data_IF_454555816372
#
_entry.id   IF_454555816372
#
_cell.length_a   1.000
_cell.length_b   1.000
_cell.length_c   1.000
_cell.angle_alpha   90.00
_cell.angle_beta   90.00
_cell.angle_gamma   90.00
#
_symmetry.space_group_name_H-M   'P 1'
#
loop_
_entity.id
_entity.type
_entity.pdbx_description
1 polymer ?
#
# COMPACT_ATOMS: atom_id res chain seq x y z
N UNK A 1 -5.61 11.08 -25.39
CA UNK A 1 -6.87 11.91 -24.37
C UNK A 1 -6.35 13.24 -23.63
N UNK A 2 -7.82 13.96 -23.59
CA UNK A 2 -7.78 15.14 -23.17
C UNK A 2 -6.86 15.38 -22.02
N UNK A 3 -6.21 14.78 -21.20
CA UNK A 3 -5.65 14.56 -20.21
C UNK A 3 -3.76 15.07 -20.81
N UNK A 4 -3.65 14.20 -21.92
CA UNK A 4 -2.68 14.45 -22.54
C UNK A 4 -2.48 15.94 -23.48
N UNK A 5 -2.92 16.30 -23.28
CA UNK A 5 -3.39 18.08 -23.98
C UNK A 5 -3.35 18.82 -23.31
N UNK A 6 -4.23 18.61 -22.03
CA UNK A 6 -4.47 19.63 -20.59
C UNK A 6 -4.16 19.14 -19.70
N UNK A 7 -3.62 18.83 -19.05
CA UNK A 7 -2.84 17.66 -18.04
C UNK A 7 -3.57 18.17 -16.59
N UNK A 8 -3.88 19.46 -16.69
CA UNK A 8 -5.08 19.95 -15.19
C UNK A 8 -6.12 20.00 -15.57
N UNK A 9 -7.12 19.32 -16.73
CA UNK A 9 -8.13 19.13 -17.11
C UNK A 9 -9.08 18.29 -16.29
N UNK A 10 -8.71 16.69 -16.08
CA UNK A 10 -9.33 16.06 -15.17
C UNK A 10 -9.30 16.68 -13.77
N UNK A 11 -8.61 17.41 -13.24
CA UNK A 11 -8.59 17.82 -11.68
C UNK A 11 -9.49 18.90 -11.42
N UNK A 12 -10.05 19.57 -12.90
CA UNK A 12 -10.98 20.65 -13.17
C UNK A 12 -12.09 19.63 -13.28
N UNK A 13 -12.44 18.82 -13.47
CA UNK A 13 -13.54 17.84 -13.69
C UNK A 13 -14.15 16.77 -12.66
N UNK A 14 -13.94 17.26 -11.45
CA UNK A 14 -14.05 16.06 -10.61
C UNK A 14 -15.20 14.68 -10.80
N UNK A 15 -16.33 15.21 -11.41
CA UNK A 15 -17.66 14.74 -11.35
C UNK A 15 -17.11 13.16 -12.49
N UNK A 16 -15.66 13.96 -13.52
CA UNK A 16 -15.25 12.77 -14.44
C UNK A 16 -14.19 12.03 -13.65
N UNK A 17 -13.28 12.62 -13.04
CA UNK A 17 -13.07 11.39 -11.35
C UNK A 17 -13.68 10.44 -11.07
N UNK A 18 -14.61 10.59 -10.44
CA UNK A 18 -15.69 9.93 -9.94
C UNK A 18 -16.12 9.01 -10.60
N UNK A 19 -16.93 9.55 -11.93
CA UNK A 19 -17.02 8.22 -12.66
C UNK A 19 -16.25 7.26 -13.27
N UNK A 20 -14.65 7.66 -12.91
CA UNK A 20 -13.38 6.99 -13.42
C UNK A 20 -13.64 5.87 -12.43
N UNK A 21 -13.08 6.61 -11.40
CA UNK A 21 -13.07 5.97 -9.88
C UNK A 21 -14.14 4.88 -9.59
N UNK A 22 -15.60 4.92 -9.80
CA UNK A 22 -16.76 4.05 -9.94
C UNK A 22 -16.73 2.68 -10.85
N UNK A 23 -15.67 3.18 -12.02
CA UNK A 23 -15.67 2.43 -13.19
C UNK A 23 -14.27 1.31 -13.30
N UNK A 24 -13.61 1.99 -12.54
CA UNK A 24 -11.98 1.29 -11.80
C UNK A 24 -13.04 0.16 -10.76
N UNK A 25 -13.53 0.44 -9.54
CA UNK A 25 -14.26 -0.58 -8.80
C UNK A 25 -15.32 -1.75 -9.44
N UNK A 26 -15.77 -1.06 -11.42
CA UNK A 26 -17.05 -1.99 -11.63
C UNK A 26 -16.28 -3.67 -11.49
N UNK A 27 -17.14 -4.19 -11.56
CA UNK A 27 -17.04 -5.90 -12.27
C UNK A 27 -17.12 -6.02 -13.17
N UNK A 28 -17.74 -5.47 -14.34
CA UNK A 28 -17.24 -5.33 -15.76
C UNK A 28 -15.61 -5.57 -16.12
N UNK A 29 -15.43 -4.26 -15.73
CA UNK A 29 -13.73 -3.83 -15.74
C UNK A 29 -13.11 -5.03 -15.19
N UNK A 30 -13.42 -5.44 -13.96
CA UNK A 30 -12.60 -6.52 -12.82
C UNK A 30 -12.73 -8.33 -14.24
N UNK A 31 -13.81 -8.42 -14.40
CA UNK A 31 -14.10 -9.77 -15.32
C UNK A 31 -13.25 -9.44 -16.68
N UNK A 32 -13.02 -8.17 -16.69
CA UNK A 32 -12.32 -8.15 -18.84
C UNK A 32 -11.01 -8.75 -18.56
N UNK A 33 -10.37 -7.89 -17.39
CA UNK A 33 -8.68 -7.79 -16.65
C UNK A 33 -8.86 -9.07 -16.26
N UNK A 34 -9.37 -10.12 -15.85
CA UNK A 34 -9.35 -11.75 -15.55
C UNK A 34 -9.24 -12.49 -16.80
N UNK A 35 -9.99 -11.85 -17.82
CA UNK A 35 -10.49 -12.72 -19.47
C UNK A 35 -9.35 -11.84 -20.74
N UNK A 36 -8.49 -11.56 -20.47
CA UNK A 36 -7.80 -10.50 -21.10
C UNK A 36 -7.51 -11.31 -22.46
N UNK A 37 -6.76 -12.51 -22.56
CA UNK A 37 -6.53 -13.28 -23.15
C UNK A 37 -7.76 -12.94 -24.40
N UNK A 38 -9.13 -12.96 -24.56
CA UNK A 38 -9.94 -12.78 -25.47
C UNK A 38 -10.11 -11.36 -25.68
N UNK A 39 -9.42 -10.66 -25.31
CA UNK A 39 -10.18 -8.94 -25.46
C UNK A 39 -9.28 -8.61 -26.75
N UNK A 40 -10.02 -7.86 -27.02
CA UNK A 40 -8.66 -6.88 -28.61
C UNK A 40 -7.95 -5.66 -27.70
N UNK A 41 -7.40 -5.36 -28.28
CA UNK A 41 -5.79 -4.63 -27.94
C UNK A 41 -6.53 -2.82 -27.54
N UNK A 42 -7.86 -2.92 -27.68
CA UNK A 42 -8.14 -1.36 -27.24
C UNK A 42 -8.81 -1.73 -25.34
N UNK A 43 -9.68 -2.71 -25.50
CA UNK A 43 -9.84 -3.13 -23.81
C UNK A 43 -9.09 -3.97 -22.97
N UNK A 44 -8.28 -4.29 -23.53
CA UNK A 44 -6.69 -4.88 -22.67
C UNK A 44 -6.14 -3.30 -22.57
N UNK A 45 -6.02 -2.37 -22.79
CA UNK A 45 -5.48 -1.13 -22.79
C UNK A 45 -6.22 -0.63 -21.34
N UNK A 46 -7.67 -0.43 -21.53
CA UNK A 46 -8.50 -0.08 -20.62
C UNK A 46 -8.12 0.53 -19.01
N UNK A 47 -7.67 -0.68 -18.59
CA UNK A 47 -6.99 -0.79 -17.52
C UNK A 47 -5.65 0.46 -17.16
N UNK A 48 -4.73 0.23 -18.25
CA UNK A 48 -3.61 0.90 -18.42
C UNK A 48 -4.40 2.47 -18.77
N UNK A 49 -5.53 2.68 -19.69
CA UNK A 49 -5.91 4.14 -19.39
C UNK A 49 -6.13 4.65 -17.95
N UNK A 50 -6.97 4.11 -17.40
CA UNK A 50 -7.47 4.52 -16.02
C UNK A 50 -6.52 4.71 -14.84
N UNK A 51 -5.56 3.88 -14.57
CA UNK A 51 -3.95 4.13 -14.20
C UNK A 51 -3.93 5.74 -14.50
N UNK A 52 -3.11 5.72 -15.45
CA UNK A 52 -3.00 7.28 -16.12
C UNK A 52 -3.54 8.49 -15.67
N UNK A 53 -5.06 8.03 -16.01
CA UNK A 53 -5.62 9.25 -15.86
C UNK A 53 -5.62 9.41 -14.29
N UNK A 54 -5.78 8.26 -13.76
CA UNK A 54 -5.68 8.66 -12.09
C UNK A 54 -4.43 9.24 -11.64
N UNK A 55 -3.28 8.62 -12.30
CA UNK A 55 -1.97 8.84 -12.04
C UNK A 55 -1.70 10.66 -12.34
N UNK A 56 -2.32 10.84 -13.07
CA UNK A 56 -2.42 12.10 -13.38
C UNK A 56 -3.17 13.38 -12.63
N UNK A 57 -3.94 12.34 -11.95
CA UNK A 57 -5.16 13.60 -11.08
C UNK A 57 -4.48 13.66 -9.78
N UNK A 58 -3.70 12.26 -9.32
CA UNK A 58 -3.05 12.57 -8.21
C UNK A 58 -1.50 13.28 -8.01
N UNK A 59 -1.01 13.33 -8.81
CA UNK A 59 -0.06 14.33 -9.30
C UNK A 59 -0.60 16.21 -8.72
N UNK A 60 -1.82 16.51 -9.26
CA UNK A 60 -2.28 17.79 -8.90
C UNK A 60 -2.82 17.53 -7.31
N UNK A 61 -3.60 16.59 -7.31
CA UNK A 61 -4.59 16.27 -6.23
C UNK A 61 -3.68 15.33 -4.78
N UNK A 62 -3.02 15.67 -4.23
CA UNK A 62 -2.40 14.51 -3.12
C UNK A 62 -3.09 13.89 -1.77
N UNK A 63 -4.64 14.69 -2.39
CA UNK A 63 -5.10 13.93 -1.11
C UNK A 63 -6.18 12.99 -1.25
N UNK A 64 -6.33 12.51 -2.47
CA UNK A 64 -7.02 11.08 -3.25
C UNK A 64 -6.84 10.14 -2.18
N UNK A 65 -6.42 9.62 -1.24
CA UNK A 65 -6.04 8.61 -0.77
C UNK A 65 -6.76 7.28 -1.12
N UNK A 66 -8.23 6.98 -1.05
CA UNK A 66 -8.74 6.01 -1.53
C UNK A 66 -8.30 5.87 -3.27
N UNK A 67 -8.31 6.47 -4.44
CA UNK A 67 -7.79 5.90 -5.38
C UNK A 67 -6.44 5.44 -5.56
N UNK A 68 -5.28 6.10 -4.52
CA UNK A 68 -3.98 5.86 -4.42
C UNK A 68 -3.93 3.97 -4.32
N UNK A 69 -4.60 4.31 -2.79
CA UNK A 69 -5.08 2.58 -2.60
C UNK A 69 -5.96 1.63 -3.28
N UNK A 70 -6.76 1.90 -4.14
CA UNK A 70 -7.56 1.18 -5.23
C UNK A 70 -6.46 0.79 -6.14
N UNK A 71 -5.75 1.72 -6.82
CA UNK A 71 -4.90 1.37 -7.96
C UNK A 71 -3.64 0.32 -7.75
N UNK A 72 -3.41 -0.37 -6.72
CA UNK A 72 -2.57 -1.38 -6.48
C UNK A 72 -3.30 -2.12 -6.53
N UNK A 73 -4.56 -2.49 -6.38
CA UNK A 73 -5.23 -3.92 -6.83
C UNK A 73 -5.17 -4.17 -8.61
N UNK A 74 -4.26 -3.82 -9.03
CA UNK A 74 -3.54 -3.50 -10.51
C UNK A 74 -2.68 -4.83 -10.62
N UNK A 75 -1.62 -5.14 -9.42
CA UNK A 75 -0.92 -5.91 -9.19
C UNK A 75 -1.16 -7.16 -8.65
N UNK A 76 -2.79 -7.18 -8.63
CA UNK A 76 -3.44 -8.86 -8.29
C UNK A 76 -3.71 -9.60 -9.08
N UNK A 77 -4.03 -8.84 -10.86
CA UNK A 77 -3.98 -9.39 -11.88
C UNK A 77 -2.56 -9.73 -12.73
N UNK A 78 -2.27 -10.96 -13.48
CA UNK A 78 -1.48 -11.47 -14.62
C UNK A 78 -2.24 -10.15 -15.92
N UNK A 79 -1.86 -9.25 -15.68
CA UNK A 79 -1.67 -8.63 -17.22
C UNK A 79 -0.71 -9.21 -18.11
N UNK A 80 -0.65 -8.63 -19.18
CA UNK A 80 0.20 -7.95 -20.09
C UNK A 80 0.63 -7.16 -20.24
N UNK A 81 -0.32 -6.31 -19.99
CA UNK A 81 0.22 -4.69 -19.76
C UNK A 81 1.57 -4.69 -18.69
N UNK A 82 2.26 -4.03 -19.32
CA UNK A 82 3.21 -3.31 -18.18
C UNK A 82 3.09 -1.86 -17.74
N UNK A 83 3.01 -2.24 -16.15
CA UNK A 83 2.73 -1.27 -15.34
C UNK A 83 3.63 -0.90 -14.27
N UNK A 84 5.26 -1.02 -15.11
CA UNK A 84 6.06 -0.14 -14.54
C UNK A 84 5.98 0.98 -14.14
N UNK A 85 5.25 2.09 -15.04
CA UNK A 85 5.29 3.47 -14.55
C UNK A 85 4.65 3.43 -13.85
N UNK A 86 3.43 2.56 -13.29
CA UNK A 86 2.77 2.47 -12.10
C UNK A 86 3.80 2.46 -10.60
N UNK A 87 4.26 1.51 -10.78
CA UNK A 87 5.39 1.13 -9.53
C UNK A 87 6.25 2.17 -9.37
N UNK A 88 7.01 2.68 -10.36
CA UNK A 88 7.95 3.96 -10.35
C UNK A 88 7.25 5.39 -9.66
N UNK A 89 6.13 5.27 -9.94
CA UNK A 89 5.31 6.41 -9.56
C UNK A 89 5.68 6.24 -8.13
N UNK A 90 4.92 4.69 -7.75
CA UNK A 90 4.69 4.87 -5.90
C UNK A 90 6.67 4.71 -5.51
N UNK A 91 6.99 3.77 -5.87
CA UNK A 91 8.61 3.93 -5.17
C UNK A 91 9.08 5.29 -5.74
N UNK A 92 9.64 5.95 -6.52
CA UNK A 92 9.95 7.01 -6.75
C UNK A 92 9.00 8.66 -6.31
N UNK A 93 7.95 8.72 -6.78
CA UNK A 93 7.67 10.26 -6.69
C UNK A 93 6.40 10.19 -5.34
N UNK A 94 5.72 8.95 -4.81
CA UNK A 94 5.42 9.31 -3.51
C UNK A 94 6.09 9.17 -2.89
N UNK A 95 7.55 8.26 -2.79
CA UNK A 95 8.69 8.28 -1.51
C UNK A 95 9.14 9.66 -1.77
N UNK A 96 9.60 10.35 -2.61
CA UNK A 96 10.62 11.55 -2.76
C UNK A 96 9.69 12.59 -2.86
N UNK A 97 8.76 13.06 -3.10
CA UNK A 97 7.39 14.32 -3.31
C UNK A 97 6.24 14.34 -2.67
N UNK A 98 6.18 13.27 -1.85
CA UNK A 98 5.66 13.30 -0.91
C UNK A 98 6.03 14.13 0.36
N UNK A 99 5.89 15.19 1.13
CA UNK A 99 6.01 16.11 2.01
C UNK A 99 5.25 15.44 3.66
N UNK A 100 6.51 15.37 4.58
CA UNK A 100 6.25 14.63 5.65
C UNK A 100 4.32 14.24 6.15
N UNK A 101 4.03 15.43 5.89
CA UNK A 101 2.32 15.28 6.24
C UNK A 101 1.55 14.52 6.05
N UNK A 102 1.60 14.02 4.78
CA UNK A 102 0.96 13.88 3.49
C UNK A 102 1.42 12.25 3.93
N UNK A 103 2.54 11.40 4.22
CA UNK A 103 3.56 10.72 4.29
C UNK A 103 2.83 10.23 5.56
N UNK A 104 2.28 11.07 6.10
CA UNK A 104 1.86 10.47 7.97
C UNK A 104 0.62 10.16 7.62
N UNK A 105 -0.62 10.66 6.60
CA UNK A 105 -1.67 10.51 6.22
C UNK A 105 -2.01 9.68 5.69
N UNK A 106 -0.82 8.93 4.83
CA UNK A 106 -0.80 7.75 3.85
C UNK A 106 -0.95 6.73 5.20
N UNK A 107 0.46 6.86 5.93
CA UNK A 107 -0.05 5.63 7.14
C UNK A 107 -1.09 5.74 8.16
N UNK A 108 -1.85 6.62 8.26
CA UNK A 108 -2.88 6.27 8.96
C UNK A 108 -4.13 5.70 8.29
N UNK A 109 -3.82 6.48 6.97
CA UNK A 109 -5.30 5.85 6.35
C UNK A 109 -5.26 4.34 5.93
N UNK A 110 -3.71 3.69 5.60
CA UNK A 110 -3.70 2.29 6.08
C UNK A 110 -3.85 1.36 6.95
N UNK A 111 -3.55 2.58 8.03
CA UNK A 111 -4.28 1.31 9.44
C UNK A 111 -5.58 1.32 9.45
N UNK A 112 -6.16 2.63 9.07
CA UNK A 112 -7.45 2.42 8.94
C UNK A 112 -7.73 1.60 7.68
N UNK A 113 -7.98 0.91 6.56
CA UNK A 113 -7.85 0.19 5.84
C UNK A 113 -8.01 -1.33 6.13
N UNK A 114 -6.43 -1.09 7.17
CA UNK A 114 -6.13 -2.67 7.72
C UNK A 114 -7.09 -2.59 8.65
N UNK A 115 -7.59 -2.21 9.68
CA UNK A 115 -8.39 -2.28 10.90
C UNK A 115 -9.67 -2.56 10.30
N UNK A 116 -9.96 -1.93 9.43
CA UNK A 116 -11.73 -2.05 9.11
C UNK A 116 -11.79 -3.16 8.14
N UNK A 117 -10.76 -4.11 7.57
CA UNK A 117 -10.79 -5.19 6.78
C UNK A 117 -11.67 -4.79 5.70
N UNK A 118 -11.38 -3.73 4.67
CA UNK A 118 -11.91 -3.08 3.87
C UNK A 118 -11.04 -3.95 2.42
N UNK A 119 -9.98 -3.95 2.82
CA UNK A 119 -8.51 -4.54 1.63
C UNK A 119 -8.67 -5.80 1.91
N UNK A 120 -8.26 -7.06 0.90
CA UNK A 120 -8.01 -8.40 1.08
C UNK A 120 -6.47 -8.47 1.56
N UNK A 121 -5.84 -9.86 2.19
CA UNK A 121 -4.79 -9.58 2.64
C UNK A 121 -3.55 -9.16 1.47
N UNK A 122 -3.75 -10.04 0.40
CA UNK A 122 -3.14 -10.14 -1.54
C UNK A 122 -2.67 -8.19 -1.54
N UNK A 123 -3.84 -7.40 -1.44
CA UNK A 123 -3.88 -5.67 -1.72
C UNK A 123 -3.23 -5.36 -0.69
N UNK A 124 -3.30 -5.85 0.96
CA UNK A 124 -2.61 -5.02 1.88
C UNK A 124 -1.07 -4.90 1.61
N UNK A 125 -0.46 -6.67 0.93
CA UNK A 125 0.34 -6.97 0.45
C UNK A 125 1.64 -6.24 -0.43
N UNK A 126 0.72 -5.82 -1.54
CA UNK A 126 0.84 -4.53 -2.57
C UNK A 126 1.01 -3.50 -1.95
N UNK A 127 0.26 -2.98 -1.10
CA UNK A 127 0.26 -1.84 -0.65
C UNK A 127 1.46 -1.39 0.51
N UNK A 128 1.66 -2.68 1.41
CA UNK A 128 3.28 -2.51 1.86
C UNK A 128 4.50 -2.69 1.67
N UNK A 129 4.35 -3.59 -0.08
CA UNK A 129 5.36 -3.68 -0.21
C UNK A 129 5.70 -2.16 -1.58
N UNK A 130 4.90 -1.56 -2.52
CA UNK A 130 5.12 -0.95 -3.00
C UNK A 130 5.14 0.71 -2.67
N UNK A 131 4.69 0.55 -1.35
CA UNK A 131 3.95 2.18 -0.85
C UNK A 131 4.37 2.16 0.80
N UNK A 132 3.90 1.03 1.62
CA UNK A 132 4.37 1.86 2.89
C UNK A 132 5.60 1.88 3.35
N UNK A 133 6.48 0.50 2.99
CA UNK A 133 7.55 0.15 3.27
C UNK A 133 8.55 0.82 2.90
N UNK A 134 8.45 1.30 1.68
CA UNK A 134 9.52 2.21 0.98
C UNK A 134 9.24 3.92 1.43
N UNK A 135 8.15 4.46 1.83
CA UNK A 135 8.18 5.41 2.02
C UNK A 135 8.67 5.79 3.54
N UNK A 136 8.34 4.94 4.20
CA UNK A 136 8.54 4.50 5.66
C UNK A 136 10.08 4.40 5.82
N UNK A 137 10.69 3.42 5.15
CA UNK A 137 12.35 3.78 4.81
C UNK A 137 12.92 4.84 4.44
N UNK A 138 12.62 5.41 3.71
CA UNK A 138 12.80 7.18 3.05
C UNK A 138 13.04 7.95 3.96
N UNK A 139 11.50 7.85 4.75
CA UNK A 139 11.56 8.71 5.38
C UNK A 139 12.64 8.59 6.83
N UNK A 140 12.59 7.88 7.27
CA UNK A 140 13.13 7.45 7.68
C UNK A 140 15.06 7.97 8.55
N UNK A 141 15.43 7.26 6.50
CA UNK A 141 16.95 7.70 6.46
C UNK A 141 16.84 8.74 6.73
N UNK A 142 15.96 9.80 5.81
CA UNK A 142 16.17 11.40 5.84
C UNK A 142 15.77 11.86 6.92
N UNK A 143 15.54 11.84 7.88
CA UNK A 143 15.28 12.32 9.72
C UNK A 143 13.78 12.41 10.00
N UNK A 144 12.89 12.25 8.68
CA UNK A 144 11.66 12.75 8.79
C UNK A 144 10.72 11.56 9.74
N UNK A 145 11.61 11.24 10.31
CA UNK A 145 10.85 9.67 11.27
C UNK A 145 9.37 10.32 12.19
N UNK A 146 9.65 11.16 13.26
CA UNK A 146 9.02 11.77 14.04
C UNK A 146 7.24 12.61 13.17
N UNK A 147 7.91 13.05 11.85
CA UNK A 147 6.63 13.99 11.09
C UNK A 147 5.50 13.05 10.98
N UNK A 148 6.31 11.89 10.29
CA UNK A 148 5.54 10.68 9.61
C UNK A 148 4.90 9.83 10.68
N UNK A 149 5.94 9.15 11.51
CA UNK A 149 5.70 8.27 12.75
C UNK A 149 5.47 8.61 14.00
N UNK A 150 4.37 9.86 14.74
CA UNK A 150 4.57 9.63 16.02
C UNK A 150 4.83 8.72 16.89
N UNK A 151 5.05 8.51 18.44
CA UNK A 151 4.65 7.64 19.28
C UNK A 151 3.70 6.99 19.57
N UNK A 152 2.72 7.95 19.20
CA UNK A 152 1.10 7.23 19.08
C UNK A 152 0.95 6.67 18.16
N UNK A 153 1.10 6.78 16.63
CA UNK A 153 1.28 5.83 15.56
C UNK A 153 2.08 4.98 15.70
N UNK A 154 3.31 4.86 16.26
CA UNK A 154 3.60 3.57 16.19
C UNK A 154 3.69 2.61 17.63
N UNK A 155 2.56 3.08 18.43
CA UNK A 155 2.01 2.65 19.34
C UNK A 155 0.84 1.71 18.52
N UNK A 156 -0.03 2.70 17.70
CA UNK A 156 -1.43 2.14 16.65
C UNK A 156 -0.26 0.95 16.01
N UNK A 157 0.96 0.41 15.47
CA UNK A 157 1.13 -0.30 14.64
C UNK A 157 1.24 -1.48 15.59
N UNK A 158 2.34 -1.12 17.02
CA UNK A 158 2.38 -2.46 17.39
C UNK A 158 1.15 -2.79 17.95
N UNK A 159 0.12 -2.37 18.88
CA UNK A 159 -0.75 -3.28 19.11
C UNK A 159 -1.76 -3.52 18.42
N UNK A 160 -1.80 -2.91 16.74
CA UNK A 160 -2.87 -3.51 15.78
C UNK A 160 -2.35 -4.17 14.60
N UNK A 161 -0.98 -4.42 14.52
CA UNK A 161 -0.71 -5.23 13.86
C UNK A 161 0.64 -6.10 13.94
N UNK A 162 1.72 -5.44 14.69
CA UNK A 162 2.24 -6.63 15.62
C UNK A 162 1.97 -7.60 16.50
N UNK A 163 0.57 -7.28 17.44
CA UNK A 163 0.48 -7.89 18.55
C UNK A 163 -1.16 -7.78 18.49
N UNK A 164 -1.54 -8.25 17.94
CA UNK A 164 -3.29 -8.07 17.57
C UNK A 164 -3.58 -9.44 18.56
N UNK A 165 -5.01 -9.54 18.51
CA UNK A 165 -5.51 -10.57 19.22
C UNK A 165 -5.81 -12.12 18.59
N UNK A 166 -5.14 -13.14 19.11
CA UNK A 166 -5.01 -14.24 18.59
C UNK A 166 -5.86 -14.58 17.21
N UNK A 167 -7.40 -14.65 17.35
CA UNK A 167 -8.22 -14.45 16.74
C UNK A 167 -7.85 -13.51 15.09
N UNK A 168 -7.21 -12.66 15.57
CA UNK A 168 -6.89 -11.81 14.61
C UNK A 168 -5.67 -12.22 13.53
N UNK A 169 -4.88 -12.31 14.45
CA UNK A 169 -3.68 -12.94 13.72
C UNK A 169 -3.81 -14.54 13.12
N UNK A 170 -4.59 -14.98 13.64
CA UNK A 170 -4.64 -16.36 12.74
C UNK A 170 -5.41 -16.24 11.50
N UNK A 171 -6.26 -15.44 11.33
CA UNK A 171 -6.54 -14.81 9.89
C UNK A 171 -5.73 -15.28 8.88
N UNK A 172 -4.38 -14.05 9.42
CA UNK A 172 -2.74 -13.58 8.18
C UNK A 172 -2.53 -14.91 7.38
N UNK A 173 -2.64 -14.10 6.04
CA UNK A 173 -1.80 -15.60 5.45
C UNK A 173 -0.50 -15.34 5.40
N UNK A 174 0.00 -16.15 4.51
CA UNK A 174 1.69 -15.97 4.62
C UNK A 174 2.76 -14.69 4.38
N UNK A 175 1.84 -14.19 2.75
CA UNK A 175 2.39 -13.03 2.64
C UNK A 175 2.48 -12.06 3.03
N UNK A 176 1.25 -12.07 4.26
CA UNK A 176 0.87 -10.63 5.28
C UNK A 176 1.79 -10.72 5.89
N UNK A 177 2.08 -12.28 6.51
CA UNK A 177 2.86 -12.42 7.66
C UNK A 177 4.18 -11.77 7.14
N UNK A 178 5.25 -12.36 6.24
CA UNK A 178 6.36 -11.82 5.84
C UNK A 178 6.62 -9.73 5.92
N UNK A 179 5.86 -9.55 5.02
CA UNK A 179 5.17 -8.05 4.84
C UNK A 179 5.35 -7.60 6.57
N UNK A 180 4.31 -8.05 7.49
CA UNK A 180 4.40 -7.51 8.27
C UNK A 180 6.00 -7.82 9.90
N UNK A 181 6.28 -8.89 9.00
CA UNK A 181 7.73 -8.94 9.55
C UNK A 181 8.99 -8.01 9.29
N UNK A 182 8.96 -7.61 7.76
CA UNK A 182 9.57 -6.45 7.25
C UNK A 182 9.27 -5.43 7.83
N UNK A 183 7.94 -4.88 8.08
CA UNK A 183 7.76 -3.52 8.81
C UNK A 183 8.62 -3.45 10.41
N UNK A 184 7.99 -4.96 11.24
CA UNK A 184 8.78 -4.81 12.50
C UNK A 184 10.27 -4.63 12.41
N UNK A 185 10.94 -5.24 11.23
CA UNK A 185 12.30 -5.04 11.19
C UNK A 185 12.32 -3.91 11.03
N UNK A 186 12.13 -2.81 9.58
CA UNK A 186 11.82 -1.70 9.87
C UNK A 186 12.26 -0.76 10.79
N UNK A 187 10.92 -0.50 12.24
CA UNK A 187 10.81 0.01 13.46
C UNK A 187 12.03 -0.28 13.83
N UNK A 188 12.17 -1.87 14.50
CA UNK A 188 13.91 -1.95 15.60
C UNK A 188 14.55 -1.65 14.71
N UNK A 189 15.33 -1.43 13.41
CA UNK A 189 16.36 -0.87 12.61
C UNK A 189 16.47 0.64 12.78
N UNK A 190 15.17 1.15 13.06
CA UNK A 190 15.34 2.71 13.31
C UNK A 190 14.53 3.37 14.62
N UNK A 191 14.18 2.90 15.34
CA UNK A 191 13.41 3.33 16.57
C UNK A 191 14.18 2.71 17.42
N UNK A 192 14.77 2.01 17.80
CA UNK A 192 15.44 1.40 18.93
C UNK A 192 14.93 1.75 20.74
N UNK A 193 15.22 2.60 20.52
CA UNK A 193 15.18 3.76 21.88
C UNK A 193 13.98 3.70 22.04
N UNK A 194 12.58 3.63 21.50
CA UNK A 194 11.51 4.43 21.51
C UNK A 194 10.82 2.81 21.34
N UNK A 195 11.25 2.04 21.06
CA UNK A 195 10.59 0.52 21.19
C UNK A 195 10.63 -0.05 22.31
N UNK A 196 11.25 0.17 23.00
CA UNK A 196 12.14 -0.30 24.78
C UNK A 196 10.32 -0.63 25.73
N UNK A 197 9.49 0.54 25.51
CA UNK A 197 8.11 0.05 26.19
C UNK A 197 7.12 -0.74 25.47
N UNK A 198 8.03 -1.30 23.76
CA UNK A 198 7.07 -2.43 22.78
C UNK A 198 7.76 -3.44 22.99
N UNK A 199 8.96 -3.75 23.77
CA UNK A 199 9.78 -5.38 23.46
C UNK A 199 9.17 -6.18 23.81
N UNK A 200 8.01 -6.36 24.65
CA UNK A 200 7.55 -7.80 25.12
C UNK A 200 6.61 -8.33 24.30
N UNK A 201 5.96 -7.40 23.53
CA UNK A 201 5.09 -7.46 22.15
C UNK A 201 6.33 -8.13 20.97
N UNK A 202 6.87 -6.89 20.93
CA UNK A 202 7.72 -7.31 19.47
C UNK A 202 8.65 -8.79 19.68
N UNK A 203 9.01 -8.74 20.82
CA UNK A 203 9.96 -10.52 21.23
C UNK A 203 8.27 -11.54 20.98
N UNK A 204 7.14 -11.41 21.54
CA UNK A 204 6.14 -11.99 21.12
C UNK A 204 5.59 -12.68 19.72
N UNK A 205 5.59 -11.20 19.03
CA UNK A 205 5.82 -11.48 17.69
C UNK A 205 6.35 -12.10 16.71
N UNK A 206 8.06 -11.67 17.34
CA UNK A 206 9.24 -12.59 16.42
C UNK A 206 8.64 -13.90 16.79
N UNK A 207 8.45 -14.38 18.22
CA UNK A 207 8.66 -16.10 18.41
C UNK A 207 7.49 -16.14 17.61
N UNK A 208 6.47 -15.98 17.78
CA UNK A 208 5.26 -16.50 17.15
C UNK A 208 5.42 -16.66 15.39
N UNK A 209 6.33 -15.74 14.72
CA UNK A 209 7.08 -16.51 13.44
C UNK A 209 7.96 -17.82 13.44
N UNK A 210 9.03 -17.78 14.41
CA UNK A 210 9.88 -18.60 14.59
C UNK A 210 9.36 -19.55 14.81
N UNK A 211 8.44 -19.96 15.38
CA UNK A 211 7.36 -21.47 16.18
C UNK A 211 6.28 -21.27 14.50
N UNK A 212 6.34 -20.46 13.69
CA UNK A 212 5.55 -21.27 12.41
C UNK A 212 5.60 -22.09 11.70
N UNK A 213 5.09 -23.42 11.20
CA UNK A 213 5.55 -24.89 11.07
C UNK A 213 5.73 -24.32 8.95
N UNK A 214 5.86 -23.24 8.69
CA UNK A 214 6.10 -23.03 7.15
C UNK A 214 7.78 -22.04 7.46
N UNK A 215 8.85 -22.66 6.24
CA UNK A 215 9.78 -22.38 6.27
C UNK A 215 9.91 -20.74 5.52
N UNK A 216 9.18 -19.96 4.99
CA UNK A 216 9.54 -19.13 4.51
C UNK A 216 9.70 -17.55 5.57
N UNK A 217 8.33 -17.83 5.94
CA UNK A 217 8.23 -16.89 7.37
C UNK A 217 9.27 -17.36 8.52
N UNK A 218 9.53 -18.59 8.43
CA UNK A 218 10.19 -19.26 9.93
C UNK A 218 11.81 -18.09 9.42
N UNK A 219 12.15 -18.55 8.23
CA UNK A 219 13.93 -17.77 7.71
C UNK A 219 13.62 -16.22 7.86
N UNK A 220 12.44 -15.66 7.42
CA UNK A 220 12.40 -14.37 7.70
C UNK A 220 12.77 -13.64 9.02
N UNK A 221 12.18 -14.59 10.16
CA UNK A 221 12.48 -14.23 11.70
C UNK A 221 13.43 -14.69 12.19
N UNK A 222 14.51 -15.39 11.45
CA UNK A 222 15.96 -15.27 12.00
C UNK A 222 16.92 -14.13 11.70
#
# INVERSE_FOLDING_TARGET
>A
TMVKLIPSWLQSNRTVFDALALLWKSHARTSRLQNEQELNLVQVKESKWLVKCFLNYLRHEKSEMNILFDVLSIFLFHSRIDYTFLKEFYIIEVVEDYPPNLKRALVLHFLNLFHSKQLGHDHLVQAMQLLILPMLSHAFQNGQTWEVIDPNIVKTIVERLLDPPEEVSAEYDEPLRIELLQLATLLLKYLQSDLVHHRKELIKFGWHHLKSEDSASKQWAF
#
